data_IF_468859747828
#
_entry.id   IF_468859747828
#
_cell.length_a   1.000
_cell.length_b   1.000
_cell.length_c   1.000
_cell.angle_alpha   90.00
_cell.angle_beta   90.00
_cell.angle_gamma   90.00
#
_symmetry.space_group_name_H-M   'P 1'
#
loop_
_entity.id
_entity.type
_entity.pdbx_description
1 polymer ?
#
# COMPACT_ATOMS: atom_id res chain seq x y z
N UNK A 1 20.03 -42.61 -17.68
CA UNK A 1 20.31 -42.03 -17.51
C UNK A 1 20.33 -41.04 -16.37
N UNK A 2 20.38 -40.34 -15.23
CA UNK A 2 19.99 -39.90 -14.06
C UNK A 2 19.39 -38.49 -14.44
N UNK A 3 19.21 -37.74 -14.20
CA UNK A 3 18.96 -36.14 -14.01
C UNK A 3 20.08 -35.80 -13.55
N UNK A 4 20.96 -34.46 -13.81
CA UNK A 4 21.69 -33.74 -13.66
C UNK A 4 21.36 -32.60 -12.15
N UNK A 5 22.23 -32.65 -11.00
CA UNK A 5 22.15 -32.10 -10.41
C UNK A 5 22.61 -30.24 -10.90
N UNK A 6 21.61 -29.70 -10.50
CA UNK A 6 21.93 -28.32 -10.51
C UNK A 6 22.71 -27.75 -9.26
N UNK A 7 23.89 -26.87 -9.30
CA UNK A 7 24.67 -26.39 -8.67
C UNK A 7 23.51 -25.75 -7.49
N UNK A 8 24.30 -25.95 -5.93
CA UNK A 8 23.64 -24.58 -4.99
C UNK A 8 24.67 -23.59 -5.16
N UNK A 9 24.35 -22.76 -5.35
CA UNK A 9 24.60 -21.25 -5.00
C UNK A 9 24.76 -20.63 -3.97
N UNK A 10 25.84 -20.62 -2.30
CA UNK A 10 25.62 -20.02 -1.69
C UNK A 10 25.24 -18.52 -1.09
N UNK A 11 24.03 -18.50 -0.51
CA UNK A 11 23.69 -17.90 -0.30
C UNK A 11 24.51 -16.95 0.49
N UNK A 12 25.05 -15.69 0.12
CA UNK A 12 26.17 -14.53 1.13
C UNK A 12 24.52 -14.18 1.79
N UNK A 13 24.94 -14.39 3.34
CA UNK A 13 24.55 -14.05 4.36
C UNK A 13 24.61 -12.35 4.51
N UNK A 14 23.33 -11.59 4.51
CA UNK A 14 23.18 -10.03 4.93
C UNK A 14 24.12 -9.77 5.87
N UNK A 15 24.82 -8.72 6.25
CA UNK A 15 25.49 -8.54 6.95
C UNK A 15 24.88 -7.84 8.28
N UNK A 16 25.24 -8.47 9.52
CA UNK A 16 24.39 -8.08 10.38
C UNK A 16 25.39 -6.40 10.51
N UNK A 17 23.98 -5.24 11.26
CA UNK A 17 24.72 -3.90 11.70
C UNK A 17 25.87 -3.93 12.46
N UNK A 18 26.84 -3.02 12.94
CA UNK A 18 27.66 -3.05 13.77
C UNK A 18 26.79 -2.47 14.64
N UNK A 19 26.88 -3.42 16.36
CA UNK A 19 26.79 -3.32 17.21
C UNK A 19 28.00 -2.47 18.20
N UNK A 20 28.02 -1.05 18.40
CA UNK A 20 28.68 -0.47 19.04
C UNK A 20 28.86 -0.80 20.45
N UNK A 21 29.77 -0.59 21.29
CA UNK A 21 30.65 -1.47 22.32
C UNK A 21 29.86 -1.45 23.38
N UNK A 22 29.83 -1.93 24.28
CA UNK A 22 29.69 -2.41 26.31
C UNK A 22 30.41 -1.69 26.71
N UNK A 23 29.04 -1.33 27.39
CA UNK A 23 29.61 -0.58 28.76
C UNK A 23 29.27 -1.14 30.07
N UNK A 24 30.38 -1.16 31.31
CA UNK A 24 30.26 -1.80 31.92
C UNK A 24 29.10 -1.64 33.29
N UNK A 25 28.50 -2.77 33.72
CA UNK A 25 27.91 -2.46 34.50
C UNK A 25 28.08 -2.82 36.03
N UNK A 26 27.87 -1.14 36.43
CA UNK A 26 28.40 -1.45 37.71
C UNK A 26 27.66 -2.07 38.60
N UNK A 27 27.87 -3.08 39.77
CA UNK A 27 27.72 -3.42 40.72
C UNK A 27 27.66 -2.78 42.26
N UNK A 28 26.34 -2.42 42.88
CA UNK A 28 26.41 -2.01 44.29
C UNK A 28 24.51 -1.37 44.55
N UNK A 29 24.57 -2.15 45.35
CA UNK A 29 23.34 -1.50 46.63
C UNK A 29 21.79 -2.43 46.49
N UNK A 30 21.34 -2.89 47.43
CA UNK A 30 21.65 -3.40 48.81
C UNK A 30 20.58 -4.06 49.58
N UNK A 31 21.58 -5.48 49.86
CA UNK A 31 21.10 -5.71 51.58
C UNK A 31 19.72 -5.20 52.03
N UNK A 32 18.84 -6.10 52.14
CA UNK A 32 18.68 -6.54 54.16
C UNK A 32 16.81 -7.16 53.90
N UNK A 33 16.90 -8.35 54.32
CA UNK A 33 16.16 -9.05 55.35
C UNK A 33 16.08 -10.78 55.14
N UNK A 34 16.46 -11.08 56.01
CA UNK A 34 16.09 -12.33 57.10
C UNK A 34 15.72 -13.69 56.37
N UNK A 35 16.56 -14.64 56.02
CA UNK A 35 16.77 -15.86 57.25
C UNK A 35 16.06 -16.83 58.10
N UNK A 36 15.85 -17.97 57.48
CA UNK A 36 15.77 -19.30 58.57
C UNK A 36 14.16 -19.27 58.84
N UNK A 37 13.73 -20.32 58.72
CA UNK A 37 13.68 -21.91 58.94
C UNK A 37 13.20 -22.93 58.60
N UNK A 38 14.01 -24.19 58.87
CA UNK A 38 14.19 -25.50 58.51
C UNK A 38 14.47 -26.47 59.26
N UNK A 39 13.34 -27.86 59.11
CA UNK A 39 13.32 -28.73 60.03
C UNK A 39 12.43 -29.33 61.37
N UNK A 40 12.47 -30.14 61.47
CA UNK A 40 11.32 -31.20 62.54
C UNK A 40 9.89 -30.99 62.47
N UNK A 41 9.33 -32.60 61.79
CA UNK A 41 10.18 -33.67 62.04
C UNK A 41 9.15 -34.52 61.59
N UNK A 42 9.82 -35.96 61.50
CA UNK A 42 9.20 -37.17 60.50
C UNK A 42 9.41 -37.99 61.73
N UNK A 43 8.13 -38.25 62.98
CA UNK A 43 7.52 -40.48 63.27
C UNK A 43 6.47 -39.87 63.56
N UNK A 44 6.09 -41.34 63.65
CA UNK A 44 4.86 -41.74 63.77
C UNK A 44 3.95 -42.60 63.04
N UNK A 45 3.77 -43.84 62.55
CA UNK A 45 3.07 -44.54 62.14
C UNK A 45 1.97 -44.90 62.81
N UNK A 46 0.68 -45.25 62.33
CA UNK A 46 -0.20 -46.02 62.88
C UNK A 46 -0.99 -45.78 64.69
N UNK A 47 -2.43 -45.84 64.31
CA UNK A 47 -3.69 -46.48 64.58
C UNK A 47 -5.11 -46.10 63.90
N UNK A 48 -5.60 -47.15 63.91
CA UNK A 48 -6.76 -47.10 62.71
C UNK A 48 -7.85 -47.89 63.64
N UNK A 49 -8.65 -47.23 63.87
CA UNK A 49 -9.96 -47.20 63.82
C UNK A 49 -11.41 -46.09 63.45
N UNK A 50 -12.04 -47.17 62.92
CA UNK A 50 -13.46 -46.37 62.09
C UNK A 50 -14.16 -44.89 62.70
N UNK A 51 -14.07 -44.00 61.53
CA UNK A 51 -15.36 -43.41 61.54
C UNK A 51 -15.92 -43.45 59.73
N UNK A 52 -16.70 -44.40 59.31
CA UNK A 52 -17.20 -44.32 57.89
C UNK A 52 -17.83 -42.55 58.30
N UNK A 53 -17.50 -41.81 57.11
CA UNK A 53 -17.90 -40.40 56.74
C UNK A 53 -18.32 -40.55 55.09
N UNK A 54 -19.45 -40.01 55.18
CA UNK A 54 -19.74 -40.69 53.53
C UNK A 54 -19.37 -39.78 52.74
N UNK A 55 -18.83 -40.83 51.30
CA UNK A 55 -18.03 -40.84 50.27
C UNK A 55 -18.73 -39.25 50.06
N UNK A 56 -17.59 -37.81 49.99
CA UNK A 56 -17.79 -37.06 49.04
C UNK A 56 -17.36 -37.57 47.20
N UNK A 57 -18.93 -37.02 47.06
CA UNK A 57 -18.84 -37.08 45.69
C UNK A 57 -17.37 -36.63 45.15
N UNK A 58 -17.09 -37.36 44.22
CA UNK A 58 -16.11 -37.04 42.99
C UNK A 58 -16.88 -36.08 41.83
N UNK A 59 -17.32 -34.56 42.34
CA UNK A 59 -17.16 -34.31 41.07
C UNK A 59 -16.02 -33.89 39.98
N UNK A 60 -16.17 -34.92 39.11
CA UNK A 60 -15.33 -34.30 37.81
C UNK A 60 -15.03 -33.13 37.43
N UNK A 61 -14.49 -32.22 37.84
CA UNK A 61 -14.05 -31.19 36.88
C UNK A 61 -13.71 -31.65 35.46
N UNK A 62 -14.90 -31.48 34.91
CA UNK A 62 -14.89 -31.30 33.30
C UNK A 62 -14.19 -30.22 32.86
N UNK A 63 -13.60 -29.87 32.40
CA UNK A 63 -12.81 -29.06 31.59
C UNK A 63 -13.51 -29.18 30.18
N UNK A 64 -14.91 -28.28 30.39
CA UNK A 64 -15.55 -28.04 29.03
C UNK A 64 -14.16 -27.51 27.97
N UNK A 65 -13.58 -28.33 27.08
CA UNK A 65 -12.88 -27.54 26.22
C UNK A 65 -13.99 -26.73 25.17
N UNK A 66 -14.06 -25.32 25.78
CA UNK A 66 -15.09 -24.40 24.90
C UNK A 66 -14.75 -24.20 23.71
N UNK A 67 -14.03 -25.15 22.63
CA UNK A 67 -13.61 -24.91 21.42
C UNK A 67 -14.59 -25.36 20.81
N UNK A 68 -14.68 -24.16 20.25
CA UNK A 68 -16.09 -24.52 18.23
C UNK A 68 -15.52 -25.73 17.39
N UNK A 69 -15.72 -26.28 16.84
CA UNK A 69 -15.82 -27.15 15.77
C UNK A 69 -15.80 -26.26 14.64
N UNK A 70 -15.29 -26.53 13.62
CA UNK A 70 -15.05 -26.21 12.26
C UNK A 70 -16.01 -25.47 11.51
N UNK A 71 -17.11 -26.31 11.73
CA UNK A 71 -18.16 -25.91 11.42
C UNK A 71 -18.85 -24.77 11.60
N UNK A 72 -18.66 -24.83 13.27
CA UNK A 72 -19.67 -23.61 14.18
C UNK A 72 -17.90 -22.23 13.34
N UNK A 73 -17.29 -22.60 13.54
CA UNK A 73 -16.09 -21.28 13.30
C UNK A 73 -16.48 -20.87 12.09
N UNK A 74 -16.53 -21.98 10.75
CA UNK A 74 -17.24 -21.50 9.66
C UNK A 74 -18.57 -20.49 9.75
N UNK A 75 -19.69 -21.09 10.48
CA UNK A 75 -21.07 -20.47 10.68
C UNK A 75 -21.00 -19.06 11.08
N UNK A 76 -19.78 -19.29 12.37
CA UNK A 76 -19.69 -17.42 13.26
C UNK A 76 -18.83 -16.66 12.18
N UNK A 77 -17.84 -17.15 11.18
CA UNK A 77 -17.34 -16.63 10.67
C UNK A 77 -17.86 -15.73 9.37
N UNK A 78 -18.77 -16.54 8.40
CA UNK A 78 -19.66 -16.00 7.61
C UNK A 78 -21.01 -14.96 8.35
N UNK A 79 -21.38 -15.41 9.18
CA UNK A 79 -22.30 -14.86 9.94
C UNK A 79 -22.02 -13.06 10.13
N UNK A 80 -20.53 -12.84 9.84
CA UNK A 80 -20.55 -11.60 10.01
C UNK A 80 -20.44 -10.44 9.06
N UNK A 81 -19.47 -10.67 8.06
CA UNK A 81 -19.54 -10.01 6.84
C UNK A 81 -21.32 -9.74 6.42
N UNK A 82 -21.83 -8.44 6.05
CA UNK A 82 -23.10 -8.73 5.35
C UNK A 82 -22.95 -7.75 4.64
N UNK A 83 -23.81 -7.73 3.30
CA UNK A 83 -23.93 -6.56 2.42
C UNK A 83 -23.96 -5.30 2.50
N UNK A 84 -25.12 -5.33 3.69
CA UNK A 84 -24.91 -3.91 4.36
C UNK A 84 -24.22 -3.55 5.10
N UNK A 85 -23.07 -4.13 5.85
CA UNK A 85 -21.78 -3.96 6.53
C UNK A 85 -20.83 -3.16 5.36
N UNK A 86 -20.43 -4.13 4.55
CA UNK A 86 -20.02 -3.92 3.33
C UNK A 86 -20.26 -2.57 2.82
N UNK A 87 -21.75 -2.14 2.29
CA UNK A 87 -22.34 -0.92 1.58
C UNK A 87 -21.87 0.37 2.51
N UNK A 88 -21.89 0.11 4.01
CA UNK A 88 -21.81 1.08 5.00
C UNK A 88 -20.16 1.54 4.97
N UNK A 89 -19.47 0.73 5.53
CA UNK A 89 -17.84 0.84 5.16
C UNK A 89 -17.48 1.43 4.15
N UNK A 90 -18.01 1.26 2.76
CA UNK A 90 -17.54 1.64 1.32
C UNK A 90 -18.05 3.03 1.58
N UNK A 91 -19.15 3.39 2.08
CA UNK A 91 -19.64 5.39 2.28
C UNK A 91 -18.95 5.44 3.16
N UNK A 92 -18.15 5.27 4.43
CA UNK A 92 -17.31 5.77 5.28
C UNK A 92 -16.06 6.10 4.62
N UNK A 93 -15.58 5.45 3.81
CA UNK A 93 -14.04 5.49 3.42
C UNK A 93 -14.20 5.76 2.15
N UNK A 94 -15.05 6.11 1.79
CA UNK A 94 -15.37 6.47 -0.01
C UNK A 94 -15.96 7.97 -0.16
N UNK A 95 -16.10 8.85 0.73
CA UNK A 95 -16.54 10.30 0.45
C UNK A 95 -15.88 11.47 0.55
N UNK A 96 -14.38 11.25 0.46
CA UNK A 96 -13.69 11.92 0.69
C UNK A 96 -12.44 11.35 -0.61
N UNK A 97 -11.64 12.68 -1.17
CA UNK A 97 -10.18 11.61 -1.39
C UNK A 97 -9.35 11.78 -0.23
N UNK A 98 -8.15 10.78 -0.14
CA UNK A 98 -7.42 10.22 0.31
C UNK A 98 -6.11 10.16 -0.11
N UNK A 99 -5.39 10.66 -1.01
CA UNK A 99 -4.27 10.68 -1.21
C UNK A 99 -2.92 10.16 -0.48
N UNK A 100 -2.15 9.68 -0.82
CA UNK A 100 -0.93 8.66 -0.09
C UNK A 100 -0.25 9.89 0.71
N UNK A 101 -0.05 10.01 1.86
CA UNK A 101 0.28 11.23 2.14
C UNK A 101 -0.14 12.58 2.59
N UNK A 102 -1.38 12.61 2.74
CA UNK A 102 -2.29 13.64 2.13
C UNK A 102 -2.94 13.77 4.12
N UNK A 103 -2.96 15.17 4.44
CA UNK A 103 -3.76 15.07 5.62
C UNK A 103 -4.60 13.74 5.87
N UNK A 104 -5.51 13.72 5.01
CA UNK A 104 -6.64 13.30 4.74
C UNK A 104 -6.77 11.55 5.36
N UNK A 105 -5.64 11.02 4.23
CA UNK A 105 -5.02 9.82 4.42
C UNK A 105 -4.55 9.23 5.45
N UNK A 106 -3.89 10.25 6.64
CA UNK A 106 -3.36 10.27 8.02
C UNK A 106 -4.02 10.45 9.06
N UNK A 107 -5.95 11.08 8.39
CA UNK A 107 -6.92 10.95 9.42
C UNK A 107 -7.52 9.67 9.16
N UNK A 108 -7.56 9.32 7.91
CA UNK A 108 -8.08 7.47 7.76
C UNK A 108 -7.29 6.59 8.19
N UNK A 109 -6.11 6.58 8.75
CA UNK A 109 -5.61 5.65 9.52
C UNK A 109 -5.81 5.94 10.85
N UNK A 110 -5.93 6.96 11.14
CA UNK A 110 -6.79 7.13 12.51
C UNK A 110 -7.80 6.46 12.88
N UNK A 111 -8.80 6.59 11.85
CA UNK A 111 -10.27 5.96 11.74
C UNK A 111 -10.22 4.11 12.17
N UNK A 112 -9.10 3.84 11.16
CA UNK A 112 -8.39 2.41 11.74
C UNK A 112 -8.03 1.80 12.57
N UNK A 113 -7.14 2.83 13.03
CA UNK A 113 -6.68 2.52 14.10
C UNK A 113 -7.34 2.51 15.47
N UNK A 114 -8.58 3.29 15.78
CA UNK A 114 -9.58 3.24 16.68
C UNK A 114 -11.19 2.23 16.57
N UNK A 115 -10.80 1.97 14.85
CA UNK A 115 -11.59 0.76 14.23
C UNK A 115 -11.05 -0.84 15.42
N UNK A 116 -9.53 -0.93 15.08
CA UNK A 116 -8.75 -1.84 15.91
C UNK A 116 -9.02 -1.88 17.32
N UNK A 117 -8.65 -0.39 18.21
CA UNK A 117 -9.35 -0.42 19.81
C UNK A 117 -10.40 -0.77 19.92
N UNK A 118 -11.33 -0.53 19.24
CA UNK A 118 -12.74 -0.61 19.80
C UNK A 118 -13.08 -2.38 19.56
N UNK A 119 -13.01 -2.87 18.32
CA UNK A 119 -13.24 -4.45 18.00
C UNK A 119 -12.13 -5.31 18.79
N UNK A 120 -11.22 -4.71 19.00
CA UNK A 120 -10.07 -5.61 19.73
C UNK A 120 -10.33 -5.36 21.21
N UNK A 121 -10.38 -4.57 21.50
CA UNK A 121 -10.76 -4.00 23.41
C UNK A 121 -9.04 -3.57 23.64
N UNK A 122 -8.39 -3.08 22.63
CA UNK A 122 -7.48 -2.48 23.01
C UNK A 122 -7.19 -1.02 24.08
N UNK A 123 -6.65 -1.19 24.72
CA UNK A 123 -6.89 0.47 25.44
C UNK A 123 -5.85 1.40 24.97
N UNK A 124 -6.61 2.62 24.89
CA UNK A 124 -6.53 3.58 24.55
C UNK A 124 -5.55 4.65 24.79
N UNK A 125 -3.93 4.61 24.94
CA UNK A 125 -3.18 5.16 25.56
C UNK A 125 -3.42 6.67 25.40
N UNK A 126 -2.94 7.82 26.32
CA UNK A 126 -3.33 8.97 26.16
C UNK A 126 -2.16 9.77 25.36
N UNK A 127 -1.04 9.35 24.71
CA UNK A 127 -0.51 9.45 23.63
C UNK A 127 -1.00 8.54 22.51
N UNK A 128 -1.26 9.48 21.27
CA UNK A 128 -1.77 8.48 20.32
C UNK A 128 -0.50 7.95 19.91
N UNK A 129 -0.91 6.69 19.41
CA UNK A 129 0.29 5.42 19.20
C UNK A 129 0.66 5.50 17.62
N UNK A 130 1.41 6.45 17.33
CA UNK A 130 2.13 7.41 15.99
C UNK A 130 3.34 7.38 15.88
N UNK A 131 3.96 6.72 15.54
CA UNK A 131 5.47 6.51 15.25
C UNK A 131 6.20 6.83 14.26
N UNK A 132 7.54 7.40 14.14
CA UNK A 132 7.99 7.53 13.19
C UNK A 132 9.18 6.37 12.97
N UNK A 133 8.83 5.29 11.81
CA UNK A 133 9.43 4.12 11.84
C UNK A 133 11.21 4.04 11.91
N UNK A 134 11.35 3.21 12.50
CA UNK A 134 12.62 2.57 13.07
C UNK A 134 13.19 3.35 14.51
N UNK A 135 12.09 4.42 14.69
CA UNK A 135 12.47 4.63 16.28
C UNK A 135 12.44 3.56 17.03
N UNK A 136 12.73 3.80 18.66
CA UNK A 136 12.68 2.83 19.38
C UNK A 136 11.13 2.61 19.93
N UNK A 137 10.63 2.89 19.77
CA UNK A 137 9.15 3.01 20.51
C UNK A 137 8.13 2.20 18.99
N UNK A 138 8.42 2.81 17.62
CA UNK A 138 8.11 1.37 16.36
C UNK A 138 8.69 0.38 16.70
N UNK A 139 9.86 0.28 16.88
CA UNK A 139 10.71 -0.91 16.90
C UNK A 139 9.92 -1.91 17.78
N UNK A 140 9.85 -1.29 19.36
CA UNK A 140 9.03 -2.25 20.02
C UNK A 140 8.05 -3.00 19.98
N UNK A 141 7.05 -1.81 19.83
CA UNK A 141 5.76 -2.38 18.99
C UNK A 141 5.54 -3.54 18.05
N UNK A 142 6.39 -3.46 17.44
CA UNK A 142 7.05 -4.21 16.21
C UNK A 142 7.08 -6.03 16.73
N UNK A 143 8.15 -5.70 17.41
CA UNK A 143 8.81 -6.84 18.38
C UNK A 143 8.03 -7.26 19.15
N UNK A 144 7.49 -6.43 20.44
CA UNK A 144 6.41 -7.17 21.03
C UNK A 144 5.50 -7.78 20.78
N UNK A 145 5.04 -8.04 19.23
CA UNK A 145 3.98 -8.93 18.28
C UNK A 145 4.37 -10.24 18.63
N UNK A 146 5.80 -10.80 18.70
CA UNK A 146 6.38 -12.07 18.66
C UNK A 146 7.07 -12.51 20.38
N UNK A 147 6.33 -11.49 21.31
CA UNK A 147 7.26 -12.07 21.96
C UNK A 147 5.75 -12.73 23.26
N UNK A 148 6.51 -13.74 24.06
CA UNK A 148 5.93 -14.50 24.59
C UNK A 148 4.88 -13.35 25.64
N UNK A 149 4.89 -12.50 26.31
CA UNK A 149 4.96 -12.13 27.37
C UNK A 149 3.44 -10.73 26.71
N UNK A 150 3.22 -10.98 25.70
CA UNK A 150 1.48 -10.38 24.94
C UNK A 150 0.60 -11.09 25.37
N UNK A 151 0.15 -10.70 26.48
CA UNK A 151 -1.55 -11.03 27.02
C UNK A 151 -2.79 -10.17 26.07
N UNK A 152 -2.13 -9.50 25.36
CA UNK A 152 -3.42 -8.47 24.78
C UNK A 152 -3.11 -7.75 23.59
N UNK A 153 -4.28 -7.41 22.29
CA UNK A 153 -3.49 -7.32 21.32
C UNK A 153 -2.95 -5.67 21.41
N UNK A 154 -2.52 -5.28 20.29
CA UNK A 154 -1.59 -3.88 20.31
C UNK A 154 -2.12 -3.25 18.79
N UNK A 155 -2.33 -1.77 18.55
CA UNK A 155 -2.15 -1.44 17.25
C UNK A 155 -1.85 -0.16 17.40
N UNK A 156 -0.88 0.19 16.59
CA UNK A 156 -0.32 1.47 16.06
C UNK A 156 -0.36 1.99 14.75
N UNK A 157 -0.27 3.12 14.47
CA UNK A 157 0.34 3.77 13.31
C UNK A 157 2.19 3.89 12.70
N UNK A 158 3.01 3.78 11.67
CA UNK A 158 3.73 3.56 11.58
C UNK A 158 4.54 4.36 10.42
N UNK A 159 5.44 5.46 10.56
CA UNK A 159 5.30 6.46 9.30
C UNK A 159 6.70 6.35 9.28
N UNK A 160 6.31 6.17 7.68
CA UNK A 160 7.91 6.06 6.56
C UNK A 160 7.33 7.76 5.84
N UNK A 161 8.46 7.85 5.01
CA UNK A 161 8.90 8.99 4.32
C UNK A 161 9.18 8.69 3.06
N UNK A 162 8.31 7.57 2.00
CA UNK A 162 9.24 7.37 0.54
C UNK A 162 8.86 8.70 -0.07
N UNK A 163 9.30 8.59 -1.21
CA UNK A 163 9.43 9.64 -2.35
C UNK A 163 7.58 9.53 -2.81
N UNK A 164 7.12 10.97 -2.98
CA UNK A 164 5.53 10.49 -3.54
C UNK A 164 6.48 11.94 -4.02
N UNK A 165 4.92 12.21 -5.19
CA UNK A 165 5.01 13.39 -6.37
C UNK A 165 3.29 13.80 -6.15
N UNK A 166 3.43 14.93 -6.08
CA UNK A 166 2.13 15.71 -7.04
C UNK A 166 2.54 17.07 -7.92
N UNK A 167 1.93 17.36 -8.79
CA UNK A 167 2.47 18.35 -9.68
C UNK A 167 1.53 19.67 -9.74
N UNK A 168 2.75 20.86 -10.02
CA UNK A 168 2.91 21.86 -9.30
C UNK A 168 2.00 22.36 -10.55
N UNK A 169 2.23 22.45 -11.91
CA UNK A 169 1.67 22.92 -12.63
C UNK A 169 1.37 21.56 -14.18
N UNK A 170 0.35 21.78 -15.11
CA UNK A 170 0.31 20.93 -15.96
C UNK A 170 -0.12 21.42 -16.94
N UNK A 171 0.51 21.79 -18.13
CA UNK A 171 -0.16 21.71 -19.69
C UNK A 171 -0.11 20.54 -20.71
N UNK A 172 -0.51 20.72 -21.67
CA UNK A 172 -0.78 20.07 -23.21
C UNK A 172 -1.46 20.80 -24.21
N UNK A 173 -0.34 21.44 -25.00
CA UNK A 173 -0.66 22.28 -26.49
C UNK A 173 -0.77 21.58 -27.56
N UNK A 174 -0.72 22.20 -28.47
CA UNK A 174 -0.57 21.99 -30.02
C UNK A 174 -0.44 23.18 -30.47
N UNK A 175 0.86 23.54 -31.02
CA UNK A 175 1.58 24.38 -31.41
C UNK A 175 1.52 24.59 -32.81
N UNK A 176 0.83 25.73 -33.46
CA UNK A 176 1.19 26.16 -34.90
C UNK A 176 2.41 26.22 -35.19
N UNK A 177 2.70 26.37 -36.84
CA UNK A 177 4.22 26.74 -37.21
C UNK A 177 4.84 27.78 -37.14
N UNK A 178 3.88 28.75 -36.12
CA UNK A 178 4.44 29.87 -35.80
C UNK A 178 5.05 29.79 -34.36
N UNK A 179 5.28 28.63 -33.68
CA UNK A 179 4.91 28.35 -32.37
C UNK A 179 3.72 28.75 -31.42
N UNK A 180 2.57 29.58 -32.02
CA UNK A 180 1.92 29.74 -30.90
C UNK A 180 0.87 28.57 -30.93
N UNK A 181 0.29 29.04 -29.52
CA UNK A 181 -0.76 27.88 -29.29
C UNK A 181 -2.12 27.80 -30.20
N UNK A 182 -2.43 26.60 -30.57
CA UNK A 182 -3.85 26.73 -31.23
C UNK A 182 -4.90 25.95 -30.62
N UNK A 183 -4.40 24.69 -29.47
CA UNK A 183 -4.86 24.45 -28.98
C UNK A 183 -4.53 23.80 -27.56
N UNK A 184 -5.54 23.57 -26.61
CA UNK A 184 -5.24 23.38 -25.21
C UNK A 184 -5.82 22.52 -24.80
N UNK A 185 -4.87 21.26 -24.46
CA UNK A 185 -6.28 20.17 -23.92
C UNK A 185 -6.31 20.82 -22.32
N UNK A 186 -7.75 19.88 -21.98
CA UNK A 186 -7.99 20.30 -21.20
C UNK A 186 -8.19 19.43 -19.66
N UNK A 187 -7.40 19.43 -19.02
CA UNK A 187 -6.61 18.08 -17.63
C UNK A 187 -7.20 18.30 -16.30
N UNK A 188 -8.52 18.95 -16.89
CA UNK A 188 -9.57 18.63 -15.39
C UNK A 188 -10.72 18.21 -15.73
N UNK A 189 -10.85 16.85 -15.04
CA UNK A 189 -12.38 16.19 -14.82
C UNK A 189 -13.15 16.65 -14.13
N UNK A 190 -14.57 16.74 -15.15
CA UNK A 190 -15.96 17.22 -14.82
C UNK A 190 -16.24 16.70 -13.24
N UNK A 191 -16.62 17.17 -12.49
CA UNK A 191 -17.07 16.80 -11.04
C UNK A 191 -18.76 17.27 -11.18
N UNK A 192 -19.47 16.40 -11.91
CA UNK A 192 -20.94 16.75 -12.32
C UNK A 192 -21.76 16.70 -11.35
N UNK A 193 -22.44 18.04 -10.52
CA UNK A 193 -23.66 17.81 -9.62
C UNK A 193 -24.43 16.97 -9.10
N UNK A 194 -25.07 16.35 -9.73
CA UNK A 194 -25.53 15.16 -9.84
C UNK A 194 -24.81 14.31 -8.70
N UNK A 195 -23.66 14.20 -8.82
CA UNK A 195 -22.70 13.27 -7.57
C UNK A 195 -21.95 14.66 -7.15
N UNK A 196 -22.59 14.93 -5.72
CA UNK A 196 -22.15 16.40 -4.87
C UNK A 196 -20.78 15.66 -4.41
N UNK A 197 -19.93 14.60 -4.21
CA UNK A 197 -18.70 14.24 -3.56
C UNK A 197 -18.01 14.49 -4.89
N UNK A 198 -17.91 14.10 -6.30
CA UNK A 198 -17.55 14.45 -7.46
C UNK A 198 -17.02 16.16 -7.36
N UNK A 199 -18.13 16.39 -7.37
CA UNK A 199 -18.48 17.98 -7.32
C UNK A 199 -17.61 19.01 -6.68
N UNK A 200 -17.75 18.16 -4.91
CA UNK A 200 -16.99 19.28 -4.41
C UNK A 200 -15.45 18.74 -4.64
N UNK A 201 -15.28 17.87 -4.99
CA UNK A 201 -13.63 17.39 -4.99
C UNK A 201 -12.93 17.37 -5.88
N UNK A 202 -13.68 17.88 -7.77
CA UNK A 202 -13.42 17.90 -8.88
C UNK A 202 -11.79 18.57 -8.59
N UNK A 203 -11.78 19.23 -8.45
CA UNK A 203 -10.22 19.96 -8.21
C UNK A 203 -9.36 19.67 -6.92
N UNK A 204 -9.28 18.52 -6.48
CA UNK A 204 -8.62 18.10 -5.57
C UNK A 204 -7.29 17.44 -5.60
N UNK A 205 -7.64 16.52 -6.39
CA UNK A 205 -6.19 15.67 -7.12
C UNK A 205 -5.97 16.06 -8.32
N UNK A 206 -4.93 17.04 -9.23
CA UNK A 206 -4.92 17.02 -10.20
C UNK A 206 -5.03 15.55 -10.94
N UNK A 207 -5.10 15.61 -12.19
CA UNK A 207 -4.61 14.52 -13.06
C UNK A 207 -3.23 14.76 -13.25
N UNK A 208 -2.18 13.54 -13.33
CA UNK A 208 -0.78 12.47 -13.21
C UNK A 208 -0.54 11.72 -13.12
N UNK A 209 0.53 11.40 -13.96
CA UNK A 209 1.07 10.19 -13.35
C UNK A 209 2.10 10.31 -12.52
N UNK A 210 2.03 9.20 -11.53
CA UNK A 210 2.81 9.04 -10.13
C UNK A 210 4.27 8.77 -10.65
N UNK A 211 5.05 9.68 -9.94
CA UNK A 211 6.50 9.58 -9.99
C UNK A 211 7.00 9.95 -11.55
N UNK A 212 5.93 10.69 -12.32
CA UNK A 212 6.93 11.20 -13.88
C UNK A 212 7.59 11.86 -13.40
N UNK A 213 8.55 12.29 -14.41
CA UNK A 213 10.04 13.08 -14.59
C UNK A 213 9.06 14.69 -14.79
N UNK A 214 9.31 15.35 -13.86
CA UNK A 214 9.30 16.82 -14.66
C UNK A 214 10.31 17.32 -15.33
N UNK A 215 9.41 18.05 -16.45
CA UNK A 215 9.92 19.06 -17.85
C UNK A 215 8.63 19.18 -18.55
N UNK A 216 9.46 20.26 -19.26
CA UNK A 216 8.75 20.80 -20.65
C UNK A 216 8.95 20.20 -21.59
N UNK A 217 8.74 19.56 -22.63
CA UNK A 217 9.06 18.78 -23.95
C UNK A 217 8.13 19.45 -25.09
N UNK A 218 8.74 19.20 -26.45
CA UNK A 218 7.82 19.52 -27.54
C UNK A 218 8.43 18.72 -28.39
N UNK A 219 7.74 18.06 -29.23
CA UNK A 219 8.07 17.19 -30.68
C UNK A 219 6.81 17.00 -30.87
N UNK A 220 7.35 16.38 -32.22
CA UNK A 220 5.63 15.88 -33.36
C UNK A 220 4.99 14.57 -32.17
N UNK A 221 3.83 13.97 -32.70
CA UNK A 221 3.29 13.33 -32.02
C UNK A 221 3.49 12.06 -33.12
N UNK A 222 3.33 10.98 -31.87
CA UNK A 222 3.39 9.20 -32.56
C UNK A 222 2.49 8.65 -32.20
N UNK A 223 1.49 8.06 -32.67
CA UNK A 223 0.50 6.85 -32.05
C UNK A 223 0.99 5.49 -31.94
N UNK A 224 1.33 5.34 -30.82
CA UNK A 224 1.83 3.74 -30.78
C UNK A 224 1.01 3.05 -29.92
N UNK A 225 -0.03 2.92 -30.50
CA UNK A 225 -1.52 2.02 -29.99
C UNK A 225 -1.67 1.71 -28.35
N UNK A 226 -1.16 0.72 -27.68
CA UNK A 226 -0.88 -0.14 -26.83
C UNK A 226 0.45 0.49 -25.84
N UNK A 227 1.21 0.50 -26.75
CA UNK A 227 2.85 1.35 -26.55
C UNK A 227 3.43 -0.26 -25.82
N UNK A 228 2.92 -1.55 -26.18
CA UNK A 228 3.94 -2.59 -25.95
C UNK A 228 4.90 -2.60 -26.67
N UNK A 229 5.79 -3.71 -26.40
CA UNK A 229 7.32 -3.53 -26.89
C UNK A 229 6.89 -4.43 -28.64
N UNK A 230 5.93 -5.04 -28.82
CA UNK A 230 5.30 -5.00 -30.19
C UNK A 230 5.01 -4.12 -31.06
N UNK A 231 4.35 -3.07 -30.37
CA UNK A 231 4.24 -1.92 -31.09
C UNK A 231 4.85 -0.83 -31.44
N UNK A 232 5.92 -1.06 -30.49
CA UNK A 232 7.08 -0.28 -30.47
C UNK A 232 7.95 -0.69 -31.50
N UNK A 233 8.34 -2.13 -31.55
CA UNK A 233 8.99 -2.99 -32.28
C UNK A 233 8.38 -2.40 -34.16
N UNK A 234 7.45 -2.55 -34.26
CA UNK A 234 6.84 -2.49 -35.29
C UNK A 234 6.87 -1.25 -36.05
N UNK A 235 6.93 0.05 -34.92
CA UNK A 235 6.96 1.40 -35.41
C UNK A 235 8.39 1.68 -35.97
N UNK A 236 9.65 0.99 -35.19
CA UNK A 236 10.98 0.88 -35.88
C UNK A 236 11.23 0.35 -36.62
N UNK A 237 10.25 -1.23 -37.22
CA UNK A 237 10.58 -1.16 -38.23
C UNK A 237 9.51 -0.73 -40.08
N UNK A 238 9.10 -0.24 -39.23
CA UNK A 238 8.54 0.54 -40.31
C UNK A 238 9.03 2.19 -40.24
N UNK A 239 10.06 2.21 -39.85
CA UNK A 239 11.22 3.35 -40.44
C UNK A 239 10.91 4.70 -39.51
N UNK A 240 9.95 4.63 -38.46
CA UNK A 240 9.84 5.57 -37.28
C UNK A 240 10.28 5.73 -36.53
N UNK A 241 11.05 6.79 -36.72
CA UNK A 241 12.25 7.32 -35.59
C UNK A 241 11.80 8.32 -34.65
N UNK A 242 11.26 7.67 -32.88
CA UNK A 242 10.99 8.52 -31.95
C UNK A 242 11.59 9.66 -31.23
N UNK A 243 13.07 9.68 -31.99
CA UNK A 243 14.01 10.61 -31.44
C UNK A 243 13.10 11.71 -31.20
N UNK A 244 13.37 12.33 -29.67
CA UNK A 244 12.47 13.74 -29.29
C UNK A 244 11.03 13.83 -30.07
N UNK A 245 10.35 12.78 -30.48
CA UNK A 245 8.85 12.96 -30.44
C UNK A 245 8.07 12.71 -29.18
N UNK A 246 7.02 13.43 -29.11
CA UNK A 246 5.93 12.89 -27.81
C UNK A 246 5.21 11.89 -28.17
N UNK A 247 5.47 10.48 -27.54
CA UNK A 247 4.68 9.46 -28.15
C UNK A 247 2.99 9.04 -27.35
N UNK A 248 2.16 9.15 -28.34
CA UNK A 248 0.45 8.55 -27.77
C UNK A 248 0.27 7.27 -27.55
N UNK A 249 -0.38 7.12 -26.63
CA UNK A 249 -0.89 5.74 -26.54
C UNK A 249 -1.78 5.27 -25.58
N UNK A 250 -2.54 4.59 -25.66
CA UNK A 250 -3.60 3.48 -24.58
C UNK A 250 -3.71 2.93 -23.12
N UNK A 251 -4.59 3.54 -22.67
CA UNK A 251 -4.26 2.28 -21.31
C UNK A 251 -4.66 0.95 -21.27
N UNK A 252 -4.15 0.35 -20.76
CA UNK A 252 -5.06 -1.17 -21.65
C UNK A 252 -3.73 -1.96 -21.47
N UNK A 253 -3.35 -3.57 -21.49
CA UNK A 253 -2.61 -4.17 -21.62
C UNK A 253 -1.53 -4.74 -21.28
N UNK A 254 -0.73 -3.49 -21.04
CA UNK A 254 0.53 -3.71 -19.95
C UNK A 254 0.62 -2.61 -19.19
N UNK A 255 1.16 -2.61 -17.83
CA UNK A 255 1.37 -1.85 -17.17
C UNK A 255 1.99 -0.69 -17.44
N UNK A 256 1.69 0.71 -16.87
CA UNK A 256 1.72 2.11 -17.42
C UNK A 256 3.56 2.34 -17.65
N UNK A 257 3.62 2.46 -16.59
CA UNK A 257 5.28 2.73 -16.57
C UNK A 257 6.00 1.89 -17.70
N UNK A 258 5.68 0.53 -18.03
CA UNK A 258 6.34 -0.25 -19.20
C UNK A 258 6.21 0.68 -20.66
N UNK A 259 5.02 1.09 -20.90
CA UNK A 259 4.57 1.80 -21.70
C UNK A 259 5.77 3.01 -22.51
N UNK A 260 6.20 3.65 -20.86
CA UNK A 260 7.09 5.24 -21.02
C UNK A 260 8.53 4.78 -20.94
N UNK A 261 8.40 3.48 -20.22
CA UNK A 261 9.89 2.69 -20.64
C UNK A 261 10.40 2.13 -22.12
N UNK A 262 9.60 1.90 -22.64
CA UNK A 262 9.79 1.64 -24.29
C UNK A 262 10.38 2.92 -25.13
N UNK A 263 9.01 3.50 -24.68
CA UNK A 263 9.87 4.88 -25.70
C UNK A 263 10.56 6.27 -25.13
N UNK A 264 11.03 5.77 -23.65
CA UNK A 264 12.24 6.29 -23.04
C UNK A 264 13.60 5.70 -23.86
N UNK A 265 13.45 4.46 -23.86
CA UNK A 265 14.19 3.39 -24.49
C UNK A 265 14.52 3.81 -26.29
N UNK A 266 13.71 4.57 -26.62
CA UNK A 266 13.86 4.59 -27.98
C UNK A 266 13.84 6.43 -28.20
N UNK A 267 14.13 7.03 -27.42
CA UNK A 267 14.91 8.03 -27.46
C UNK A 267 13.40 8.95 -27.31
N UNK A 268 11.94 8.46 -26.82
CA UNK A 268 11.43 9.39 -27.05
C UNK A 268 11.25 10.70 -25.98
N UNK A 269 10.84 11.73 -26.49
CA UNK A 269 10.98 12.95 -25.34
C UNK A 269 9.73 12.95 -23.94
N UNK A 270 8.76 12.49 -24.60
CA UNK A 270 7.55 12.21 -23.72
C UNK A 270 6.35 11.37 -23.93
N UNK A 271 5.19 11.08 -23.21
CA UNK A 271 4.42 10.08 -23.28
C UNK A 271 3.16 10.62 -23.02
N UNK A 272 2.01 11.00 -23.75
CA UNK A 272 0.74 10.68 -23.23
C UNK A 272 0.17 9.32 -23.28
N UNK A 273 -1.10 9.61 -22.52
CA UNK A 273 -1.90 8.00 -22.11
C UNK A 273 -2.97 8.46 -21.99
N UNK A 274 -3.89 7.87 -22.98
CA UNK A 274 -5.27 8.13 -22.36
C UNK A 274 -6.16 7.03 -22.83
N UNK A 275 -7.57 7.00 -21.66
CA UNK A 275 -8.26 5.81 -21.89
C UNK A 275 -9.46 5.83 -22.81
N UNK A 276 -9.08 4.76 -23.74
CA UNK A 276 -10.33 4.57 -24.97
C UNK A 276 -11.12 4.26 -24.57
N UNK A 277 -12.49 4.23 -25.34
CA UNK A 277 -13.97 4.02 -24.70
C UNK A 277 -13.75 2.73 -25.49
N UNK A 278 -13.21 2.25 -26.48
CA UNK A 278 -13.06 0.61 -27.09
C UNK A 278 -12.59 0.09 -26.04
N UNK A 279 -12.16 -0.24 -24.65
CA UNK A 279 -11.27 -0.94 -23.71
C UNK A 279 -12.53 -0.83 -22.63
N UNK A 280 -13.89 -0.39 -22.80
CA UNK A 280 -14.91 -0.49 -21.51
C UNK A 280 -15.58 -1.86 -21.72
N UNK A 281 -15.47 -2.56 -22.87
CA UNK A 281 -16.04 -3.95 -22.87
C UNK A 281 -17.72 -3.32 -22.72
N UNK A 282 -18.75 -3.50 -22.87
CA UNK A 282 -20.05 -3.66 -23.07
C UNK A 282 -21.00 -2.51 -22.47
N UNK A 283 -20.03 -1.90 -21.45
CA UNK A 283 -20.88 -0.56 -20.61
C UNK A 283 -20.08 0.40 -21.21
N UNK A 284 -20.61 0.94 -22.30
CA UNK A 284 -20.97 2.39 -23.32
C UNK A 284 -21.63 3.16 -23.42
N UNK A 285 -21.48 4.88 -23.92
CA UNK A 285 -22.70 5.58 -24.93
C UNK A 285 -22.83 4.61 -25.76
N UNK A 286 -22.02 4.22 -26.29
CA UNK A 286 -22.45 3.53 -28.19
C UNK A 286 -23.44 2.61 -27.86
N UNK A 287 -23.41 1.36 -26.98
CA UNK A 287 -24.17 0.53 -26.49
C UNK A 287 -25.66 1.20 -25.76
N UNK A 288 -25.81 2.42 -25.27
CA UNK A 288 -26.79 3.20 -24.99
C UNK A 288 -27.06 3.16 -23.27
N UNK A 289 -25.78 3.29 -22.37
CA UNK A 289 -25.47 3.27 -21.15
C UNK A 289 -25.61 5.14 -21.52
N UNK A 290 -26.06 5.10 -20.06
CA UNK A 290 -25.49 7.02 -19.82
C UNK A 290 -24.23 6.89 -18.92
N UNK A 291 -23.57 7.94 -19.56
CA UNK A 291 -22.25 8.15 -19.03
C UNK A 291 -22.53 8.41 -17.18
N UNK A 292 -21.81 8.35 -16.64
CA UNK A 292 -21.46 8.69 -15.07
C UNK A 292 -21.22 9.98 -14.98
N UNK A 293 -22.24 10.59 -14.11
CA UNK A 293 -23.08 10.07 -12.98
C UNK A 293 -24.43 9.75 -13.36
N UNK A 294 -25.39 9.88 -14.38
CA UNK A 294 -26.15 9.59 -14.65
C UNK A 294 -26.84 7.96 -15.35
N UNK A 295 -25.47 7.33 -15.53
CA UNK A 295 -25.25 5.91 -15.51
C UNK A 295 -24.02 5.08 -15.66
N UNK A 296 -23.85 3.89 -15.61
CA UNK A 296 -22.72 3.45 -15.27
C UNK A 296 -21.26 3.39 -16.23
N UNK A 297 -21.60 3.92 -17.78
CA UNK A 297 -20.88 4.23 -18.60
C UNK A 297 -19.91 5.16 -18.05
N UNK A 298 -18.77 5.07 -18.67
CA UNK A 298 -17.12 5.86 -17.98
C UNK A 298 -17.64 7.50 -18.41
N UNK A 299 -17.19 8.25 -17.37
CA UNK A 299 -17.32 10.16 -17.63
C UNK A 299 -16.88 10.36 -18.74
N UNK A 300 -17.24 11.07 -19.44
CA UNK A 300 -16.20 11.50 -20.72
C UNK A 300 -14.83 12.15 -20.72
N UNK A 301 -14.98 12.88 -19.46
CA UNK A 301 -14.21 13.95 -19.01
C UNK A 301 -12.82 12.79 -18.24
N UNK A 302 -12.93 11.52 -17.33
CA UNK A 302 -12.45 11.04 -16.76
C UNK A 302 -10.93 10.49 -17.43
N UNK A 303 -10.27 11.19 -16.54
CA UNK A 303 -8.72 10.60 -16.11
C UNK A 303 -8.53 9.96 -15.68
N UNK A 304 -7.54 8.21 -16.29
CA UNK A 304 -6.76 7.44 -15.06
C UNK A 304 -6.04 7.97 -14.62
N UNK A 305 -5.65 8.37 -13.59
CA UNK A 305 -4.13 8.64 -13.02
C UNK A 305 -3.49 7.18 -12.40
N UNK A 306 -2.47 7.29 -11.96
CA UNK A 306 -1.80 6.16 -11.38
C UNK A 306 0.16 6.17 -11.61
N UNK A 307 0.81 5.58 -10.64
CA UNK A 307 2.24 5.54 -10.49
C UNK A 307 2.85 5.07 -12.41
N UNK A 308 3.92 5.46 -12.67
CA UNK A 308 4.50 5.25 -13.77
C UNK A 308 6.11 4.49 -13.32
N UNK A 309 5.67 4.26 -12.34
CA UNK A 309 7.55 3.56 -11.59
C UNK A 309 7.69 2.29 -12.30
N UNK A 310 8.67 1.92 -12.61
CA UNK A 310 9.28 0.73 -13.47
C UNK A 310 9.21 -0.60 -12.40
N UNK A 311 7.90 -0.97 -11.94
CA UNK A 311 7.81 -1.63 -10.93
C UNK A 311 8.79 -3.39 -11.45
N UNK A 312 8.48 -3.41 -12.57
CA UNK A 312 9.57 -4.67 -13.19
C UNK A 312 11.12 -4.47 -13.09
N UNK A 313 11.72 -3.21 -12.10
CA UNK A 313 12.95 -3.52 -12.09
C UNK A 313 13.12 -3.32 -10.45
N UNK A 314 11.98 -2.57 -9.58
CA UNK A 314 11.79 -3.01 -8.15
C UNK A 314 11.05 -2.36 -7.66
N UNK A 315 10.02 -3.28 -6.94
CA UNK A 315 9.14 -1.95 -6.13
C UNK A 315 9.40 -1.21 -5.08
N UNK A 316 7.97 -0.89 -4.26
CA UNK A 316 8.80 0.38 -2.90
C UNK A 316 8.81 1.25 -3.57
N UNK A 317 9.79 2.61 -2.35
CA UNK A 317 10.22 3.98 -2.38
C UNK A 317 11.39 3.67 -3.41
N UNK A 318 11.58 4.69 -4.48
CA UNK A 318 12.78 4.54 -5.71
C UNK A 318 13.82 4.67 -4.87
N UNK A 319 13.75 5.52 -3.85
CA UNK A 319 15.26 5.94 -3.32
C UNK A 319 15.85 5.14 -2.49
N UNK A 320 14.92 3.71 -1.61
CA UNK A 320 15.54 2.68 -1.11
C UNK A 320 15.59 1.37 -1.39
N UNK A 321 15.87 1.25 -2.15
CA UNK A 321 15.35 -0.22 -2.37
C UNK A 321 16.18 -1.00 -1.50
N UNK A 322 15.68 -2.13 -1.18
CA UNK A 322 15.80 -3.06 -0.13
C UNK A 322 15.73 -2.78 1.23
N UNK A 323 15.60 -1.21 1.62
CA UNK A 323 15.64 -1.13 3.23
C UNK A 323 14.24 -0.08 3.17
N UNK A 324 13.94 -0.03 4.40
CA UNK A 324 12.99 0.78 4.94
C UNK A 324 13.10 2.34 4.77
N UNK A 325 12.21 3.16 4.31
CA UNK A 325 12.41 4.61 4.36
C UNK A 325 11.80 5.21 5.57
N UNK A 326 12.98 5.25 6.37
CA UNK A 326 13.22 6.07 7.74
C UNK A 326 13.10 7.17 7.41
N UNK A 327 12.96 8.12 8.22
CA UNK A 327 13.01 9.58 8.19
C UNK A 327 14.11 10.20 7.93
N UNK A 328 15.71 9.66 8.57
CA UNK A 328 17.02 9.26 8.57
C UNK A 328 17.93 8.67 7.51
N UNK A 329 16.52 8.13 6.50
CA UNK A 329 17.06 7.50 5.65
C UNK A 329 18.21 7.91 4.79
N UNK A 330 19.04 7.53 3.72
CA UNK A 330 20.35 8.15 3.20
C UNK A 330 19.25 7.27 1.81
N UNK A 331 18.71 8.88 0.82
CA UNK A 331 18.24 8.11 -0.43
C UNK A 331 19.12 8.46 -1.21
N UNK A 332 19.24 7.26 -2.28
CA UNK A 332 20.02 7.07 -3.60
C UNK A 332 18.65 7.47 -4.87
N UNK A 333 19.63 7.47 -5.73
CA UNK A 333 18.76 7.77 -7.13
C UNK A 333 18.35 6.90 -7.49
N UNK A 334 16.80 7.40 -7.73
CA UNK A 334 15.64 6.42 -8.50
C UNK A 334 15.58 5.95 -9.51
N UNK A 335 16.33 4.45 -9.65
CA UNK A 335 16.21 4.04 -11.05
C UNK A 335 15.50 3.60 -11.80
N UNK A 336 14.67 3.20 -11.02
CA UNK A 336 12.97 2.46 -11.53
C UNK A 336 11.91 3.65 -11.64
N UNK A 337 11.73 4.65 -11.97
CA UNK A 337 11.94 6.00 -12.40
C UNK A 337 11.89 6.62 -13.74
N UNK A 338 10.33 7.15 -14.11
CA UNK A 338 11.06 7.55 -15.97
C UNK A 338 12.15 8.90 -15.64
N UNK A 339 12.50 8.85 -17.11
CA UNK A 339 13.47 10.27 -17.20
C UNK A 339 13.09 10.95 -18.41
N UNK A 340 11.80 10.83 -18.52
CA UNK A 340 10.93 11.74 -19.47
C UNK A 340 9.47 11.97 -18.92
N UNK A 341 9.43 13.00 -19.24
CA UNK A 341 7.91 13.37 -18.73
C UNK A 341 6.60 12.79 -19.28
N UNK A 342 5.15 12.31 -18.66
CA UNK A 342 4.17 11.59 -18.83
C UNK A 342 2.97 12.41 -18.61
N UNK A 343 2.40 12.27 -19.07
CA UNK A 343 0.73 12.75 -18.49
C UNK A 343 -0.36 11.93 -18.86
N UNK A 344 -1.14 11.96 -17.85
CA UNK A 344 -2.53 11.31 -18.70
C UNK A 344 -3.81 12.26 -19.23
N UNK A 345 -4.64 11.94 -20.20
CA UNK A 345 -5.33 12.79 -20.86
C UNK A 345 -6.85 12.10 -20.71
N UNK A 346 -7.99 12.64 -20.74
CA UNK A 346 -8.56 12.42 -21.98
C UNK A 346 -8.69 12.42 -23.17
N UNK A 347 -9.64 11.37 -23.77
CA UNK A 347 -9.77 11.03 -25.34
C UNK A 347 -10.31 12.51 -25.69
N UNK A 348 -11.16 13.21 -25.60
CA UNK A 348 -11.94 14.23 -26.29
C UNK A 348 -11.47 15.64 -25.98
N UNK A 349 -10.70 15.78 -24.87
CA UNK A 349 -10.17 16.92 -24.77
C UNK A 349 -9.45 17.49 -24.65
#
# INVERSE_FOLDING_TARGET
MPPEKFPQEKSEQIPLPATEPDLPVSRKCLLFHRLAYVLIAVVGIKAIAHSYGPRRSYHPHGRHNNRLTVSEREELFLSVPTADSALAASRDYATHPHLAGSVEDLEDARVILKLFQTEFNISCPAIEPIFPAGTLESRNATLLLTSRDTDSPTSWIDVYYPVLNTPLDRSLQILGENGETVWTANLVEDGDPLDPEAAKYRDYIPTWHGLSKDGDVEGQLVYANYGSKEDYDSLVAAGVDLTRKIVITRYGKLFRGLKIKGAQELGAAGVLIYSDPRDDGFVTVDNGFAPYPAGPARNPTSVQRGSVQFLSSYPGDPTTPGYPSYENSEPEEGKNIPTIPSLPMVRDG
#
